data_IF_348675573668
#
_entry.id   IF_348675573668
#
_cell.length_a   1.000
_cell.length_b   1.000
_cell.length_c   1.000
_cell.angle_alpha   90.00
_cell.angle_beta   90.00
_cell.angle_gamma   90.00
#
_symmetry.space_group_name_H-M   'P 1'
#
loop_
_entity.id
_entity.type
_entity.pdbx_description
1 polymer ?
#
# COMPACT_ATOMS: atom_id res chain seq x y z
N UNK A 1 -25.44 19.96 16.54
CA UNK A 1 -23.84 20.31 17.23
C UNK A 1 -23.53 19.56 17.58
N UNK A 2 -23.09 18.63 16.72
CA UNK A 2 -22.53 17.15 17.16
C UNK A 2 -21.03 17.44 18.17
N UNK A 3 -21.64 16.54 19.63
CA UNK A 3 -20.94 16.22 20.45
C UNK A 3 -19.83 15.44 20.15
N UNK A 4 -18.69 15.80 19.88
CA UNK A 4 -17.30 15.15 20.06
C UNK A 4 -17.38 14.52 20.80
N UNK A 5 -16.53 12.90 20.99
CA UNK A 5 -16.10 12.56 22.68
C UNK A 5 -15.08 13.59 22.99
N UNK A 6 -15.26 13.78 24.38
CA UNK A 6 -14.17 14.65 24.90
C UNK A 6 -13.32 13.60 24.70
N UNK A 7 -12.05 13.78 23.76
CA UNK A 7 -10.64 12.69 23.68
C UNK A 7 -10.60 13.32 24.83
N UNK A 8 -9.67 12.27 26.13
CA UNK A 8 -8.78 12.79 27.05
C UNK A 8 -7.54 13.24 26.22
N UNK A 9 -7.31 14.55 26.58
CA UNK A 9 -6.43 15.17 26.10
C UNK A 9 -4.91 14.31 26.19
N UNK A 10 -5.09 13.55 27.68
CA UNK A 10 -3.48 13.18 28.10
C UNK A 10 -3.35 12.19 27.68
N UNK A 11 -4.83 11.16 27.14
CA UNK A 11 -4.79 9.78 25.86
C UNK A 11 -4.19 10.45 24.67
N UNK A 12 -4.51 11.55 24.28
CA UNK A 12 -4.23 11.76 22.53
C UNK A 12 -2.45 12.20 22.99
N UNK A 13 -2.27 13.04 24.19
CA UNK A 13 -0.60 13.32 24.26
C UNK A 13 -0.06 11.95 24.08
N UNK A 14 0.12 11.27 25.06
CA UNK A 14 0.14 9.89 24.32
C UNK A 14 0.20 8.91 23.56
N UNK A 15 -0.73 8.97 22.96
CA UNK A 15 -0.52 8.53 21.53
C UNK A 15 0.16 8.81 20.64
N UNK A 16 0.49 10.52 20.80
CA UNK A 16 1.45 11.16 19.56
C UNK A 16 2.68 11.16 20.28
N UNK A 17 3.25 10.90 21.52
CA UNK A 17 4.13 10.16 21.94
C UNK A 17 4.54 8.57 21.14
N UNK A 18 4.14 8.02 21.70
CA UNK A 18 4.34 6.65 21.08
C UNK A 18 4.15 6.52 19.32
N UNK A 19 3.31 7.59 18.34
CA UNK A 19 3.55 7.61 16.82
C UNK A 19 4.99 8.57 16.41
N UNK A 20 5.56 9.36 17.45
CA UNK A 20 6.65 9.96 17.28
C UNK A 20 8.06 8.69 17.38
N UNK A 21 7.48 7.95 18.16
CA UNK A 21 8.50 6.85 18.58
C UNK A 21 8.81 5.99 17.59
N UNK A 22 7.65 5.41 17.12
CA UNK A 22 7.06 3.87 16.68
C UNK A 22 6.63 4.54 14.50
N UNK A 23 7.80 5.05 13.36
CA UNK A 23 6.71 4.76 12.34
C UNK A 23 5.73 3.81 12.07
N UNK A 24 4.54 4.53 11.86
CA UNK A 24 3.29 3.82 11.65
C UNK A 24 3.74 3.41 9.55
N UNK A 25 3.21 1.97 9.72
CA UNK A 25 3.01 1.44 8.37
C UNK A 25 1.98 0.86 8.26
N UNK A 26 1.05 1.68 7.66
CA UNK A 26 -0.30 1.21 7.14
C UNK A 26 -0.13 -0.12 6.17
N UNK A 27 -1.45 -1.27 6.22
CA UNK A 27 -0.53 -2.49 5.29
C UNK A 27 -1.62 -2.63 4.34
N UNK A 28 -2.59 -1.43 3.64
CA UNK A 28 -3.67 -1.83 2.64
C UNK A 28 -4.11 -0.52 2.54
N UNK A 29 -4.42 0.02 1.46
CA UNK A 29 -4.85 1.13 1.10
C UNK A 29 -4.95 1.17 -0.88
N UNK A 30 -6.60 1.33 -1.02
CA UNK A 30 -6.92 1.63 -2.45
C UNK A 30 -6.59 2.89 -3.23
N UNK A 31 -5.59 3.76 -2.84
CA UNK A 31 -5.53 4.72 -2.75
C UNK A 31 -5.11 5.23 -4.65
N UNK A 32 -4.71 4.22 -5.00
CA UNK A 32 -4.44 4.42 -6.43
C UNK A 32 -5.70 3.88 -7.75
N UNK A 33 -6.16 3.08 -7.10
CA UNK A 33 -7.67 2.49 -7.75
C UNK A 33 -8.09 3.48 -8.86
N UNK A 34 -8.31 3.07 -10.16
CA UNK A 34 -8.97 3.68 -11.09
C UNK A 34 -8.59 5.01 -11.07
N UNK A 35 -7.61 6.09 -10.72
CA UNK A 35 -7.23 7.29 -10.41
C UNK A 35 -5.95 7.59 -11.66
N UNK A 36 -5.89 8.36 -12.71
CA UNK A 36 -4.56 8.39 -13.39
C UNK A 36 -4.22 9.80 -12.83
N UNK A 37 -4.65 10.69 -12.09
CA UNK A 37 -4.22 11.96 -11.75
C UNK A 37 -3.51 11.87 -10.17
N UNK A 38 -1.66 11.01 -10.33
CA UNK A 38 -1.20 11.00 -9.36
C UNK A 38 -0.68 12.42 -8.53
N UNK A 39 -1.18 13.76 -9.30
CA UNK A 39 -0.58 14.79 -8.40
C UNK A 39 -1.83 15.18 -7.46
N UNK A 40 -3.14 15.15 -7.21
CA UNK A 40 -4.29 14.76 -6.45
C UNK A 40 -3.86 14.22 -5.10
N UNK A 41 -2.96 12.31 -5.15
CA UNK A 41 -2.38 12.05 -4.27
C UNK A 41 -0.93 12.84 -3.50
N UNK A 42 -0.02 13.68 -4.37
CA UNK A 42 1.18 14.31 -3.84
C UNK A 42 0.54 15.25 -3.56
N UNK A 43 -0.35 16.09 -3.95
CA UNK A 43 -0.59 17.65 -3.71
C UNK A 43 -1.75 17.56 -2.50
N UNK A 44 -2.72 16.91 -1.93
CA UNK A 44 -3.44 16.74 -1.27
C UNK A 44 -5.27 16.53 -2.12
N UNK A 45 -5.87 15.74 -1.67
CA UNK A 45 -6.83 14.87 -2.16
C UNK A 45 -8.03 14.61 -1.54
N UNK A 46 -9.14 16.05 -1.33
CA UNK A 46 -10.27 16.08 -0.51
C UNK A 46 -11.56 15.13 -0.68
N UNK A 47 -11.45 14.56 -1.63
CA UNK A 47 -12.34 13.49 -1.70
C UNK A 47 -12.22 12.64 -1.36
N UNK A 48 -10.95 11.90 -1.15
CA UNK A 48 -10.62 10.30 -0.43
C UNK A 48 -9.87 10.67 1.27
N UNK A 49 -9.99 9.49 1.68
CA UNK A 49 -9.30 9.51 2.63
C UNK A 49 -7.88 9.35 3.26
N UNK A 50 -7.37 9.39 2.31
CA UNK A 50 -5.62 8.99 2.00
C UNK A 50 -5.01 9.95 1.17
N UNK A 51 -4.28 10.92 1.38
CA UNK A 51 -3.41 11.44 0.26
C UNK A 51 -1.68 11.96 1.31
N UNK A 52 -0.33 11.99 0.40
CA UNK A 52 0.63 11.89 0.75
C UNK A 52 0.78 13.35 1.96
N UNK A 53 0.35 14.68 1.97
CA UNK A 53 0.53 15.33 3.00
C UNK A 53 -0.41 14.83 4.19
N UNK A 54 -1.72 14.24 4.21
CA UNK A 54 -2.40 13.83 5.17
C UNK A 54 -1.00 12.55 6.13
N UNK A 55 -0.82 11.53 5.23
CA UNK A 55 0.44 10.68 6.09
C UNK A 55 1.42 11.08 6.56
N UNK A 56 1.92 12.08 6.09
CA UNK A 56 3.38 13.08 6.72
C UNK A 56 2.91 13.46 7.73
N UNK A 57 1.75 13.95 7.42
CA UNK A 57 1.29 14.87 8.78
C UNK A 57 0.48 13.90 10.13
N UNK A 58 -0.09 12.56 9.69
CA UNK A 58 -0.29 11.59 10.95
C UNK A 58 0.90 10.73 11.16
N UNK A 59 2.08 10.68 10.42
CA UNK A 59 3.22 10.61 11.08
C UNK A 59 2.98 8.68 10.68
N UNK A 60 2.61 8.55 9.12
CA UNK A 60 2.35 7.08 8.46
C UNK A 60 3.57 7.75 7.18
N UNK A 61 4.64 6.53 7.51
CA UNK A 61 5.95 6.33 7.25
C UNK A 61 6.28 5.05 6.20
N UNK A 62 5.23 4.35 6.41
CA UNK A 62 4.86 3.18 5.38
C UNK A 62 3.21 2.99 4.71
N UNK A 63 3.42 2.54 3.41
CA UNK A 63 2.24 2.71 2.61
C UNK A 63 2.05 0.94 1.75
N UNK A 64 1.71 -0.35 2.23
CA UNK A 64 1.07 -0.95 1.47
C UNK A 64 0.12 -0.94 0.50
N UNK A 65 0.12 -0.45 -0.74
CA UNK A 65 -0.64 0.10 -2.23
C UNK A 65 -0.65 -1.14 -2.72
N UNK A 66 -2.42 -1.20 -2.53
CA UNK A 66 -3.05 -2.31 -3.40
C UNK A 66 -3.10 -2.39 -5.02
N UNK A 67 -2.41 -3.10 -5.48
CA UNK A 67 -2.92 -3.94 -6.62
C UNK A 67 -4.15 -4.47 -6.74
N UNK A 68 -5.54 -3.84 -6.64
CA UNK A 68 -6.89 -4.50 -6.91
C UNK A 68 -7.12 -4.51 -7.98
N UNK A 69 -7.79 -6.08 -8.03
CA UNK A 69 -8.87 -5.86 -9.54
C UNK A 69 -9.60 -6.54 -9.06
N UNK A 70 -10.63 -6.39 -9.07
CA UNK A 70 -12.10 -6.95 -8.80
C UNK A 70 -12.51 -7.90 -9.79
N UNK A 71 -12.33 -9.22 -9.74
CA UNK A 71 -13.06 -10.22 -10.68
C UNK A 71 -14.44 -10.30 -11.80
N UNK A 72 -14.85 -9.11 -11.60
CA UNK A 72 -16.17 -8.97 -12.42
C UNK A 72 -15.34 -7.59 -13.39
N UNK A 73 -14.40 -6.80 -13.26
CA UNK A 73 -13.81 -5.92 -14.30
C UNK A 73 -13.12 -6.97 -15.03
N UNK A 74 -12.78 -6.17 -16.58
CA UNK A 74 -13.01 -6.30 -18.00
C UNK A 74 -13.19 -7.77 -18.46
N UNK A 75 -14.77 -7.91 -17.49
CA UNK A 75 -16.33 -8.84 -17.70
C UNK A 75 -15.59 -10.51 -17.50
N UNK A 76 -14.11 -10.87 -16.78
CA UNK A 76 -13.71 -11.80 -16.71
C UNK A 76 -12.66 -12.60 -17.54
N UNK A 77 -11.83 -11.29 -18.47
CA UNK A 77 -10.90 -11.57 -19.06
C UNK A 77 -9.77 -11.57 -18.31
N UNK A 78 -8.37 -12.88 -18.31
CA UNK A 78 -7.43 -12.60 -17.57
C UNK A 78 -6.83 -11.52 -18.33
N UNK A 79 -6.87 -11.15 -19.52
CA UNK A 79 -5.54 -10.36 -19.79
C UNK A 79 -5.89 -8.30 -19.46
N UNK A 80 -7.06 -8.47 -19.25
CA UNK A 80 -7.65 -7.45 -19.34
C UNK A 80 -7.71 -6.89 -17.33
N UNK A 81 -7.53 -8.15 -16.50
CA UNK A 81 -7.07 -8.16 -15.35
C UNK A 81 -5.62 -7.45 -14.86
N UNK A 82 -4.90 -7.91 -15.69
CA UNK A 82 -3.38 -7.71 -16.04
C UNK A 82 -3.02 -6.03 -16.31
N UNK A 83 -3.78 -5.92 -17.54
CA UNK A 83 -3.63 -4.63 -17.77
C UNK A 83 -4.43 -3.56 -17.15
N UNK A 84 -5.08 -4.09 -15.73
CA UNK A 84 -5.58 -3.06 -14.58
C UNK A 84 -4.46 -3.22 -13.42
N UNK A 85 -3.84 -4.21 -13.16
CA UNK A 85 -2.99 -4.26 -12.47
C UNK A 85 -1.74 -3.18 -12.44
N UNK A 86 -1.28 -3.71 -14.23
CA UNK A 86 -0.16 -2.95 -14.81
C UNK A 86 -0.69 -1.59 -14.39
N UNK A 87 -1.72 -1.18 -14.67
CA UNK A 87 -2.10 0.76 -14.60
C UNK A 87 -1.67 0.73 -13.38
N UNK A 88 -2.38 0.58 -12.65
CA UNK A 88 -1.89 0.48 -11.09
C UNK A 88 -0.46 0.98 -10.53
N UNK A 89 0.28 -0.33 -11.07
CA UNK A 89 1.72 -0.22 -10.77
C UNK A 89 2.06 1.24 -11.33
N UNK A 90 1.95 1.16 -12.49
CA UNK A 90 2.01 2.29 -12.96
C UNK A 90 1.95 3.78 -12.31
N UNK A 91 0.94 3.72 -11.80
CA UNK A 91 0.31 5.13 -11.28
C UNK A 91 0.91 5.09 -9.32
N UNK A 92 1.13 4.17 -9.08
CA UNK A 92 2.50 4.44 -7.94
C UNK A 92 3.86 4.79 -8.33
N UNK A 93 4.13 4.01 -9.42
CA UNK A 93 5.59 4.53 -9.84
C UNK A 93 6.17 6.18 -9.95
N UNK A 94 4.97 6.33 -10.84
CA UNK A 94 4.95 7.63 -11.36
C UNK A 94 4.64 9.05 -10.10
N UNK A 95 3.71 8.30 -8.82
CA UNK A 95 3.81 9.21 -8.12
C UNK A 95 4.97 9.39 -7.31
N UNK A 96 5.76 8.13 -7.22
CA UNK A 96 7.23 8.70 -6.39
C UNK A 96 8.40 8.83 -7.60
N UNK A 97 7.90 9.15 -8.76
CA UNK A 97 8.94 9.93 -9.78
C UNK A 97 8.61 11.37 -9.77
N UNK A 98 7.28 11.73 -9.41
CA UNK A 98 6.86 13.01 -9.36
C UNK A 98 6.30 13.87 -7.87
N UNK A 99 7.23 13.06 -7.29
CA UNK A 99 7.04 13.83 -5.74
C UNK A 99 8.78 13.06 -5.08
N UNK A 100 9.87 14.02 -4.46
CA UNK A 100 10.36 13.97 -3.82
C UNK A 100 10.53 13.41 -1.95
N UNK A 101 9.08 13.35 -1.81
CA UNK A 101 8.21 12.62 -0.88
C UNK A 101 8.24 11.57 -0.54
N UNK A 102 7.89 10.80 -1.43
CA UNK A 102 7.38 9.36 -1.46
C UNK A 102 8.58 8.28 -2.45
N UNK A 103 8.73 7.50 -1.48
CA UNK A 103 9.98 6.60 -2.21
C UNK A 103 9.46 4.83 -2.17
N UNK A 104 9.86 3.76 -3.10
CA UNK A 104 10.21 2.81 -2.66
C UNK A 104 11.01 2.24 -1.78
N UNK A 105 9.82 1.27 -1.16
CA UNK A 105 10.56 0.56 -0.14
C UNK A 105 10.01 -1.46 -0.50
N UNK A 106 11.08 -1.76 -0.36
CA UNK A 106 10.82 -3.74 -0.79
C UNK A 106 11.43 -4.23 0.52
N UNK A 107 11.77 -3.65 1.80
CA UNK A 107 12.29 -3.86 2.71
C UNK A 107 11.95 -3.17 4.15
N UNK A 108 11.84 -3.60 5.48
CA UNK A 108 11.63 -2.79 6.45
C UNK A 108 12.77 -1.96 6.71
N UNK A 109 14.01 -2.06 6.37
CA UNK A 109 15.20 -1.40 6.28
C UNK A 109 15.06 -0.01 5.60
N UNK A 110 14.79 0.33 4.46
CA UNK A 110 14.48 0.99 3.45
C UNK A 110 13.41 1.57 3.89
N UNK A 111 12.34 0.85 4.48
CA UNK A 111 10.87 2.46 5.40
C UNK A 111 11.56 2.94 6.63
N UNK A 112 12.60 2.57 7.52
CA UNK A 112 12.72 3.17 8.39
C UNK A 112 14.03 4.47 7.98
N UNK A 113 15.04 3.90 6.52
CA UNK A 113 15.77 4.73 5.74
C UNK A 113 14.82 5.94 5.25
N UNK A 114 14.20 5.62 4.58
CA UNK A 114 12.51 6.36 3.66
C UNK A 114 12.31 7.70 5.20
N UNK A 115 11.84 7.03 6.44
CA UNK A 115 11.61 7.60 7.04
C UNK A 115 12.09 9.11 8.00
N UNK A 116 13.52 8.70 8.35
CA UNK A 116 14.77 8.99 8.07
C UNK A 116 14.91 10.32 7.49
N UNK A 117 15.10 10.07 5.86
CA UNK A 117 14.74 11.47 4.82
C UNK A 117 13.33 12.25 5.20
N UNK A 118 12.38 11.72 5.73
CA UNK A 118 11.14 12.84 5.71
C UNK A 118 10.18 12.18 4.48
N UNK A 119 10.72 10.93 3.82
CA UNK A 119 9.40 10.38 2.38
C UNK A 119 8.63 9.17 3.35
N UNK A 120 7.61 9.10 2.74
CA UNK A 120 6.84 7.99 3.29
C UNK A 120 6.98 6.93 2.18
N UNK A 121 7.35 5.78 2.55
CA UNK A 121 7.75 4.36 1.87
C UNK A 121 6.43 3.67 1.25
N UNK A 122 6.14 3.62 -0.03
CA UNK A 122 5.16 2.76 -0.72
C UNK A 122 5.74 1.57 -0.94
N UNK A 123 5.00 0.67 -0.58
CA UNK A 123 5.08 -0.92 -0.65
C UNK A 123 4.19 -1.06 -1.60
N UNK A 124 4.68 -2.05 -2.42
CA UNK A 124 3.65 -2.68 -3.38
C UNK A 124 2.53 -3.86 -3.19
N UNK A 125 1.66 -3.89 -2.53
CA UNK A 125 0.66 -5.22 -2.56
C UNK A 125 -0.22 -5.84 -3.53
N UNK A 126 -0.31 -6.98 -3.62
CA UNK A 126 -1.26 -7.53 -4.50
C UNK A 126 -2.21 -8.16 -3.98
N UNK A 127 -3.15 -7.39 -4.29
CA UNK A 127 -4.63 -8.07 -4.07
C UNK A 127 -5.43 -8.81 -4.68
N UNK A 128 -5.63 -10.08 -4.76
CA UNK A 128 -5.99 -11.14 -5.36
C UNK A 128 -5.13 -11.56 -6.54
N UNK A 129 -5.09 -13.24 -6.55
CA UNK A 129 -4.19 -13.62 -7.28
C UNK A 129 -4.51 -14.10 -8.87
N UNK A 130 -6.14 -13.52 -9.24
CA UNK A 130 -6.30 -12.98 -10.65
C UNK A 130 -5.82 -12.60 -11.58
N UNK A 131 -4.63 -11.75 -11.20
CA UNK A 131 -4.20 -11.37 -12.39
C UNK A 131 -2.87 -11.94 -12.74
N UNK A 132 -2.68 -13.02 -11.48
CA UNK A 132 -1.27 -14.04 -11.66
C UNK A 132 -1.59 -15.27 -12.27
N UNK A 133 -3.06 -15.51 -12.97
CA UNK A 133 -3.48 -16.79 -13.49
C UNK A 133 -2.69 -17.05 -15.20
N UNK A 134 -2.73 -18.33 -15.63
CA UNK A 134 -2.24 -18.79 -16.74
C UNK A 134 -0.64 -17.98 -17.49
N UNK A 135 -0.80 -18.47 -18.17
CA UNK A 135 1.08 -18.13 -19.00
C UNK A 135 1.01 -17.27 -19.10
N UNK A 136 0.18 -16.12 -19.24
CA UNK A 136 0.85 -14.57 -18.84
C UNK A 136 0.66 -13.48 -17.84
N UNK A 137 0.21 -14.51 -16.40
CA UNK A 137 0.13 -13.58 -15.45
C UNK A 137 1.04 -13.11 -15.19
N UNK A 138 1.61 -11.83 -14.45
CA UNK A 138 2.75 -10.87 -13.98
C UNK A 138 3.86 -11.97 -13.84
N UNK A 139 4.77 -11.73 -14.76
CA UNK A 139 5.79 -13.02 -14.75
C UNK A 139 6.65 -12.94 -13.54
N UNK A 140 7.37 -13.62 -13.48
CA UNK A 140 7.78 -13.96 -12.23
C UNK A 140 8.97 -13.07 -11.67
N UNK A 141 9.40 -12.70 -12.94
CA UNK A 141 10.22 -11.93 -12.83
C UNK A 141 10.45 -10.34 -12.45
N UNK A 142 9.13 -10.01 -12.85
CA UNK A 142 8.31 -8.70 -12.64
C UNK A 142 8.01 -8.88 -11.03
N UNK A 143 7.58 -10.03 -11.05
CA UNK A 143 7.25 -10.32 -9.17
C UNK A 143 8.30 -10.20 -8.51
N UNK A 144 9.27 -10.86 -8.99
CA UNK A 144 10.84 -10.83 -8.24
C UNK A 144 11.12 -9.09 -7.60
N UNK A 145 10.68 -8.29 -8.08
CA UNK A 145 10.84 -6.56 -8.14
C UNK A 145 9.84 -6.27 -6.79
N UNK A 146 9.14 -7.04 -6.91
CA UNK A 146 7.75 -6.49 -6.18
C UNK A 146 7.45 -7.49 -4.68
N UNK A 147 8.03 -6.79 -3.50
CA UNK A 147 7.71 -7.72 -2.03
C UNK A 147 6.27 -8.00 -1.75
N UNK A 148 4.91 -8.77 -2.67
CA UNK A 148 3.90 -8.97 -1.74
C UNK A 148 3.80 -9.54 -0.82
N UNK A 149 2.95 -8.50 0.15
CA UNK A 149 2.26 -9.44 1.37
C UNK A 149 1.07 -9.54 0.33
N UNK A 150 0.53 -10.50 0.76
CA UNK A 150 -0.77 -11.01 0.16
C UNK A 150 -1.20 -11.58 1.54
N UNK A 151 -3.02 -11.19 1.59
CA UNK A 151 -3.88 -11.73 2.57
C UNK A 151 -4.16 -13.10 2.71
N UNK A 152 -3.61 -13.50 2.08
CA UNK A 152 -3.65 -15.35 1.97
C UNK A 152 -2.79 -16.23 2.62
N UNK A 153 -1.69 -15.54 3.55
CA UNK A 153 -0.89 -16.15 4.24
C UNK A 153 -1.06 -16.23 5.63
N UNK A 154 -2.53 -16.13 6.38
CA UNK A 154 -2.97 -16.78 7.60
C UNK A 154 -2.85 -18.30 7.52
N UNK A 155 -2.56 -18.97 7.02
CA UNK A 155 -2.99 -20.55 7.29
C UNK A 155 -1.81 -20.17 7.78
N UNK A 156 -1.96 -21.54 8.93
CA UNK A 156 -1.05 -21.72 10.31
C UNK A 156 -0.05 -22.45 9.64
N UNK A 157 1.36 -22.90 10.25
CA UNK A 157 2.26 -23.92 10.20
C UNK A 157 1.41 -25.07 10.91
N UNK A 158 1.02 -25.94 9.48
CA UNK A 158 0.64 -27.32 10.03
C UNK A 158 2.18 -27.93 9.88
N UNK A 159 3.35 -28.16 10.50
CA UNK A 159 4.34 -29.07 10.89
C UNK A 159 3.94 -30.47 10.94
N UNK A 160 3.08 -31.01 9.92
CA UNK A 160 2.92 -32.46 9.66
C UNK A 160 3.23 -33.39 8.32
N UNK A 161 4.07 -33.36 8.30
CA UNK A 161 3.33 -34.98 6.92
C UNK A 161 5.52 -35.10 6.40
N UNK A 162 6.39 -35.78 7.43
CA UNK A 162 7.27 -36.60 7.31
C UNK A 162 7.02 -37.33 8.00
N UNK A 163 6.56 -38.74 7.88
CA UNK A 163 6.55 -40.26 8.19
C UNK A 163 5.37 -40.82 7.48
N UNK A 164 5.21 -41.36 6.08
CA UNK A 164 5.56 -43.34 5.81
C UNK A 164 5.57 -43.25 4.81
#
# INVERSE_FOLDING_TARGET
>A
MTNSPNIDETLRAKALELHAEAPLIDLHADSFSCDKDTTKFIGGWPEKHMDLPRMLSAGIWGEAFSLFVHPRWADGDEKGWLELAEMELENIHRAIEESEKLALATNSEEVLANAKRGQVSAIIEIEGLHPLSGDRGMDRVRLRNLKVLDKTTFAGRDDVLSRS
#
